data_IF_774578553316
#
_entry.id   IF_774578553316
#
_cell.length_a   1.000
_cell.length_b   1.000
_cell.length_c   1.000
_cell.angle_alpha   90.00
_cell.angle_beta   90.00
_cell.angle_gamma   90.00
#
_symmetry.space_group_name_H-M   'P 1'
#
loop_
_entity.id
_entity.type
_entity.pdbx_description
1 polymer ?
#
# COMPACT_ATOMS: atom_id res chain seq x y z
N UNK A 1 43.34 1.82 -0.90
CA UNK A 1 41.56 1.83 -0.22
C UNK A 1 42.25 2.32 1.22
N UNK A 2 41.45 4.21 1.57
CA UNK A 2 41.27 4.24 2.92
C UNK A 2 40.48 3.50 3.77
N UNK A 3 41.05 2.73 4.69
CA UNK A 3 40.21 2.23 5.75
C UNK A 3 39.89 3.49 7.31
N UNK A 4 38.77 3.31 6.84
CA UNK A 4 38.07 4.65 7.78
C UNK A 4 37.46 3.82 8.69
N UNK A 5 37.51 3.88 10.14
CA UNK A 5 37.41 3.03 11.47
C UNK A 5 35.97 3.93 12.10
N UNK A 6 35.20 3.51 11.67
CA UNK A 6 33.64 3.88 12.23
C UNK A 6 33.37 3.57 13.71
N UNK A 7 33.03 3.61 14.88
CA UNK A 7 32.47 3.26 16.11
C UNK A 7 30.85 2.88 15.82
N UNK A 8 30.47 1.93 16.38
CA UNK A 8 28.64 1.84 15.96
C UNK A 8 28.13 3.17 16.71
N UNK A 9 28.39 4.15 17.50
CA UNK A 9 27.79 5.27 17.91
C UNK A 9 27.94 6.09 16.21
N UNK A 10 28.73 6.17 15.67
CA UNK A 10 29.02 7.07 14.65
C UNK A 10 28.38 6.95 13.33
N UNK A 11 27.85 5.53 13.18
CA UNK A 11 26.68 4.69 12.58
C UNK A 11 25.41 5.22 12.74
N UNK A 12 25.33 4.95 14.14
CA UNK A 12 23.72 5.13 15.11
C UNK A 12 23.76 7.19 14.44
N UNK A 13 24.94 8.20 14.67
CA UNK A 13 24.52 9.28 14.69
C UNK A 13 24.34 9.79 13.10
N UNK A 14 24.94 8.83 12.00
CA UNK A 14 24.61 9.00 10.98
C UNK A 14 23.26 8.67 10.40
N UNK A 15 22.67 7.81 10.88
CA UNK A 15 21.30 7.45 10.78
C UNK A 15 20.64 8.76 10.81
N UNK A 16 20.29 8.99 9.66
CA UNK A 16 19.07 10.16 9.54
C UNK A 16 17.67 9.48 9.55
N UNK A 17 16.89 10.15 10.11
CA UNK A 17 15.06 9.37 9.48
C UNK A 17 14.76 9.49 8.06
N UNK A 18 14.79 8.26 7.42
CA UNK A 18 14.08 8.27 6.40
C UNK A 18 12.70 8.98 6.14
N UNK A 19 12.64 10.19 5.41
CA UNK A 19 11.59 11.31 5.48
C UNK A 19 11.10 10.77 3.98
N UNK A 20 10.04 9.79 4.49
CA UNK A 20 9.71 9.19 3.46
C UNK A 20 8.14 10.05 2.82
N UNK A 21 8.94 11.30 1.64
CA UNK A 21 7.72 11.90 1.19
C UNK A 21 6.47 11.03 0.48
N UNK A 22 5.75 10.34 1.23
CA UNK A 22 4.68 9.73 1.20
C UNK A 22 3.24 10.42 0.07
N UNK A 23 3.39 11.29 0.09
CA UNK A 23 2.50 12.53 -0.86
C UNK A 23 2.77 12.72 -1.79
N UNK A 24 3.45 11.83 -2.61
CA UNK A 24 3.43 12.53 -4.13
C UNK A 24 2.81 12.86 -4.89
N UNK A 25 2.71 13.44 -6.18
CA UNK A 25 1.73 14.29 -7.03
C UNK A 25 0.59 12.95 -7.53
N UNK A 26 0.61 11.73 -7.23
CA UNK A 26 -0.58 10.71 -7.47
C UNK A 26 -0.76 10.59 -6.38
N UNK A 27 -0.63 10.36 -5.18
CA UNK A 27 -1.78 10.19 -3.61
C UNK A 27 -2.22 11.75 -3.87
N UNK A 28 -1.44 13.04 -3.95
CA UNK A 28 -2.16 13.84 -3.70
C UNK A 28 -3.73 14.19 -5.08
N UNK A 29 -3.12 13.43 -6.29
CA UNK A 29 -4.62 13.84 -7.07
C UNK A 29 -5.25 12.52 -6.66
N UNK A 30 -5.43 11.54 -6.20
CA UNK A 30 -5.96 10.65 -5.79
C UNK A 30 -7.08 11.20 -4.43
N UNK A 31 -6.38 11.77 -3.47
CA UNK A 31 -6.81 12.37 -2.31
C UNK A 31 -7.91 12.86 -2.78
N UNK A 32 -7.24 13.80 -3.40
CA UNK A 32 -8.62 15.14 -4.37
C UNK A 32 -9.50 14.28 -5.09
N UNK A 33 -9.22 13.52 -6.15
CA UNK A 33 -10.78 13.32 -6.58
C UNK A 33 -11.62 12.28 -5.62
N UNK A 34 -10.67 11.07 -4.70
CA UNK A 34 -11.46 10.63 -3.59
C UNK A 34 -12.77 11.71 -2.49
N UNK A 35 -11.75 12.79 -2.51
CA UNK A 35 -12.87 13.87 -1.77
C UNK A 35 -13.88 14.37 -2.72
N UNK A 36 -14.11 14.70 -3.80
CA UNK A 36 -14.47 15.05 -4.91
C UNK A 36 -15.61 14.23 -4.98
N UNK A 37 -15.95 12.87 -4.64
CA UNK A 37 -16.83 12.45 -4.96
C UNK A 37 -17.97 12.31 -4.32
N UNK A 38 -19.51 12.68 -5.16
CA UNK A 38 -20.58 12.64 -4.64
C UNK A 38 -21.30 11.96 -4.23
N UNK A 39 -21.63 11.90 -2.80
CA UNK A 39 -22.02 11.69 -2.24
C UNK A 39 -23.89 11.47 -2.30
N UNK A 40 -24.39 9.38 -2.96
CA UNK A 40 -25.24 9.37 -3.66
C UNK A 40 -25.45 7.94 -2.93
N UNK A 41 -26.95 7.55 -3.23
CA UNK A 41 -27.55 6.60 -2.18
C UNK A 41 -26.89 5.43 -3.79
N UNK A 42 -26.95 5.33 -4.41
CA UNK A 42 -26.60 4.41 -5.70
C UNK A 42 -25.91 5.02 -6.61
N UNK A 43 -24.60 4.12 -6.79
CA UNK A 43 -23.54 4.56 -8.21
C UNK A 43 -23.51 3.35 -9.18
N UNK A 44 -23.43 3.45 -10.29
CA UNK A 44 -23.65 2.97 -11.48
C UNK A 44 -22.20 2.98 -12.50
N UNK A 45 -22.64 2.61 -13.63
CA UNK A 45 -22.02 2.60 -15.14
C UNK A 45 -21.43 3.97 -15.14
N UNK A 46 -22.12 5.25 -14.98
CA UNK A 46 -21.53 6.25 -15.70
C UNK A 46 -20.71 6.97 -14.33
N UNK A 47 -21.14 6.74 -12.88
CA UNK A 47 -20.03 6.89 -11.58
C UNK A 47 -18.56 6.52 -12.43
N UNK A 48 -18.63 5.23 -12.49
CA UNK A 48 -17.09 3.79 -12.77
C UNK A 48 -16.71 4.92 -13.94
N UNK A 49 -17.42 5.69 -15.03
CA UNK A 49 -16.90 6.04 -16.16
C UNK A 49 -16.30 7.42 -15.81
N UNK A 50 -17.12 8.47 -14.81
CA UNK A 50 -16.54 9.51 -14.53
C UNK A 50 -15.02 9.61 -13.38
N UNK A 51 -15.32 8.37 -12.72
CA UNK A 51 -14.30 7.72 -12.05
C UNK A 51 -12.95 7.52 -12.87
N UNK A 52 -12.73 6.69 -14.49
CA UNK A 52 -11.91 6.72 -14.99
C UNK A 52 -11.40 7.95 -16.09
N UNK A 53 -12.55 8.55 -16.63
CA UNK A 53 -12.57 9.62 -18.07
C UNK A 53 -11.42 10.51 -17.69
N UNK A 54 -11.06 11.29 -16.26
CA UNK A 54 -10.24 12.02 -15.84
C UNK A 54 -8.82 11.55 -16.81
N UNK A 55 -7.97 11.86 -15.38
CA UNK A 55 -6.36 10.92 -15.33
C UNK A 55 -6.49 9.30 -14.72
N UNK A 56 -6.54 8.70 -15.95
CA UNK A 56 -6.86 7.26 -15.70
C UNK A 56 -6.26 6.51 -14.54
N UNK A 57 -5.08 7.00 -14.41
CA UNK A 57 -4.30 6.22 -13.77
C UNK A 57 -4.61 6.62 -12.25
N UNK A 58 -5.36 7.98 -11.95
CA UNK A 58 -5.81 8.13 -10.55
C UNK A 58 -7.08 7.43 -10.41
N UNK A 59 -7.97 7.40 -11.78
CA UNK A 59 -9.10 6.47 -11.62
C UNK A 59 -9.22 5.43 -11.25
N UNK A 60 -8.24 4.43 -11.87
CA UNK A 60 -7.50 2.86 -11.82
C UNK A 60 -7.37 2.95 -10.16
N UNK A 61 -6.63 4.00 -9.74
CA UNK A 61 -6.14 3.62 -8.30
C UNK A 61 -7.30 3.60 -7.05
N UNK A 62 -7.87 4.68 -7.74
CA UNK A 62 -9.24 5.01 -6.83
C UNK A 62 -9.81 3.57 -6.46
N UNK A 63 -10.27 3.42 -7.54
CA UNK A 63 -11.03 2.02 -7.86
C UNK A 63 -10.89 0.89 -7.18
N UNK A 64 -8.91 0.40 -7.15
CA UNK A 64 -8.55 -0.32 -6.34
C UNK A 64 -8.54 0.12 -5.11
N UNK A 65 -8.66 0.92 -4.35
CA UNK A 65 -8.94 1.19 -3.09
C UNK A 65 -10.03 1.04 -2.78
N UNK A 66 -11.35 1.53 -3.55
CA UNK A 66 -12.33 0.75 -2.79
C UNK A 66 -12.91 -1.09 -3.02
N UNK A 67 -12.26 -1.36 -3.79
CA UNK A 67 -12.27 -2.88 -4.07
C UNK A 67 -11.43 -2.97 -2.94
N UNK A 68 -10.43 -2.83 -2.14
CA UNK A 68 -9.35 -3.07 -1.38
C UNK A 68 -8.52 -4.14 -1.63
N UNK A 69 -8.40 -3.82 -3.02
CA UNK A 69 -7.39 -4.89 -4.09
C UNK A 69 -6.10 -4.87 -3.92
N UNK A 70 -4.81 -5.17 -4.04
CA UNK A 70 -3.38 -5.29 -4.30
C UNK A 70 -3.36 -4.27 -6.01
N UNK A 71 -2.28 -4.42 -6.55
CA UNK A 71 -2.10 -3.87 -7.71
C UNK A 71 -2.18 -5.35 -8.31
N UNK A 72 -1.63 -6.51 -8.16
CA UNK A 72 -1.59 -7.37 -8.83
C UNK A 72 -2.77 -8.40 -8.60
N UNK A 73 -3.22 -8.10 -7.75
CA UNK A 73 -4.59 -8.64 -8.45
C UNK A 73 -5.90 -7.89 -8.88
N UNK A 74 -5.84 -6.80 -8.50
CA UNK A 74 -6.63 -6.09 -9.61
C UNK A 74 -6.09 -6.27 -10.93
N UNK A 75 -4.91 -6.39 -11.37
CA UNK A 75 -4.56 -6.58 -12.47
C UNK A 75 -4.85 -8.08 -13.03
N UNK A 76 -4.54 -9.00 -12.45
CA UNK A 76 -5.22 -10.40 -12.69
C UNK A 76 -6.30 -10.23 -12.59
N UNK A 77 -7.57 -9.80 -12.22
CA UNK A 77 -9.02 -10.05 -12.17
C UNK A 77 -9.52 -9.26 -13.64
N UNK A 78 -8.74 -8.20 -14.22
CA UNK A 78 -8.97 -7.72 -15.26
C UNK A 78 -8.67 -8.21 -16.33
N UNK A 79 -7.37 -8.76 -16.29
CA UNK A 79 -6.90 -9.88 -17.45
C UNK A 79 -7.93 -11.01 -17.45
N UNK A 80 -8.55 -11.28 -16.11
CA UNK A 80 -9.14 -12.64 -16.44
C UNK A 80 -11.21 -12.01 -17.24
N UNK A 81 -11.26 -10.79 -17.18
CA UNK A 81 -11.93 -10.12 -17.67
C UNK A 81 -11.76 -9.70 -18.92
N UNK A 82 -11.09 -8.87 -19.11
CA UNK A 82 -10.70 -8.45 -20.39
C UNK A 82 -10.06 -9.17 -21.43
N UNK A 83 -9.39 -10.35 -20.67
CA UNK A 83 -8.59 -11.14 -21.54
C UNK A 83 -7.16 -10.40 -21.93
N UNK A 84 -6.33 -10.99 -23.37
CA UNK A 84 -4.71 -10.55 -22.82
C UNK A 84 -4.25 -9.75 -23.73
N UNK A 85 -5.32 -9.11 -24.00
CA UNK A 85 -5.21 -7.16 -24.77
C UNK A 85 -4.94 -6.08 -24.04
N UNK A 86 -4.02 -6.13 -22.69
CA UNK A 86 -4.04 -5.48 -21.64
C UNK A 86 -5.10 -4.83 -21.39
N UNK A 87 -4.74 -3.99 -20.27
CA UNK A 87 -5.69 -3.71 -19.17
C UNK A 87 -5.38 -2.14 -18.72
N UNK A 88 -4.60 -1.25 -19.46
CA UNK A 88 -4.56 -0.03 -19.32
C UNK A 88 -5.44 0.61 -19.89
N UNK A 89 -5.32 2.36 -19.78
CA UNK A 89 -6.00 3.68 -20.49
C UNK A 89 -6.64 3.29 -22.22
N UNK A 90 -5.62 2.40 -22.88
CA UNK A 90 -5.54 2.43 -24.12
C UNK A 90 -6.67 1.43 -24.23
N UNK A 91 -6.79 0.49 -23.37
CA UNK A 91 -8.20 -0.69 -23.61
C UNK A 91 -9.25 0.27 -23.26
N UNK A 92 -9.20 0.99 -22.34
CA UNK A 92 -10.57 1.52 -21.66
C UNK A 92 -10.86 2.66 -22.51
N UNK A 93 -10.07 3.36 -23.52
CA UNK A 93 -10.39 4.04 -24.37
C UNK A 93 -11.53 3.37 -26.13
N UNK A 94 -10.43 2.03 -26.03
CA UNK A 94 -10.70 1.31 -27.61
C UNK A 94 -12.05 0.37 -26.89
N UNK A 95 -12.06 -0.39 -25.85
CA UNK A 95 -13.38 -1.31 -25.57
C UNK A 95 -13.75 -0.92 -24.11
N UNK A 96 -14.70 0.23 -23.92
CA UNK A 96 -14.71 1.20 -23.26
C UNK A 96 -16.21 0.56 -22.01
N UNK A 97 -16.77 -0.37 -23.11
CA UNK A 97 -17.95 -1.09 -21.94
C UNK A 97 -17.87 -2.62 -21.55
N UNK A 98 -16.90 -3.10 -22.30
CA UNK A 98 -16.28 -4.31 -21.55
C UNK A 98 -15.52 -3.91 -20.18
N UNK A 99 -14.35 -2.97 -20.49
CA UNK A 99 -13.75 -2.49 -19.38
C UNK A 99 -14.98 -1.87 -18.18
N UNK A 100 -16.26 -1.22 -18.12
CA UNK A 100 -16.88 -0.85 -17.44
C UNK A 100 -17.65 -1.66 -16.87
N UNK A 101 -18.30 -3.13 -17.53
CA UNK A 101 -18.54 -4.46 -17.44
C UNK A 101 -17.72 -5.01 -16.03
N UNK A 102 -16.44 -5.46 -16.82
CA UNK A 102 -15.31 -5.77 -15.78
C UNK A 102 -15.50 -5.29 -14.62
N UNK A 103 -15.13 -3.52 -14.43
CA UNK A 103 -15.49 -2.94 -13.37
C UNK A 103 -16.63 -3.74 -12.13
N UNK A 104 -17.90 -3.21 -12.96
CA UNK A 104 -19.12 -3.53 -12.67
C UNK A 104 -19.05 -5.39 -12.06
N UNK A 105 -18.79 -5.95 -12.51
CA UNK A 105 -18.61 -7.76 -12.10
C UNK A 105 -17.73 -7.43 -11.00
N UNK A 106 -16.67 -6.80 -10.76
CA UNK A 106 -15.58 -6.77 -9.86
C UNK A 106 -16.90 -5.88 -7.89
N UNK A 107 -17.95 -5.24 -8.56
CA UNK A 107 -18.94 -4.90 -7.75
C UNK A 107 -18.68 -3.31 -7.19
N UNK A 108 -17.95 -3.13 -8.08
CA UNK A 108 -16.88 -1.34 -7.89
C UNK A 108 -17.89 -0.29 -7.28
N UNK A 109 -19.20 -0.53 -7.83
CA UNK A 109 -20.52 0.35 -7.35
C UNK A 109 -20.56 0.24 -6.26
N UNK A 110 -21.15 -0.93 -5.55
CA UNK A 110 -21.39 -1.05 -3.90
C UNK A 110 -20.87 -1.19 -3.10
N UNK A 111 -18.92 -1.16 -3.52
CA UNK A 111 -17.92 -0.84 -2.94
C UNK A 111 -17.65 0.74 -2.46
N UNK A 112 -18.11 1.81 -3.56
CA UNK A 112 -18.02 3.05 -3.57
C UNK A 112 -19.15 3.10 -2.18
N UNK A 113 -20.61 2.44 -2.64
CA UNK A 113 -21.71 2.54 -1.50
C UNK A 113 -21.57 2.43 -0.72
N UNK A 114 -20.51 1.34 0.08
CA UNK A 114 -20.22 0.78 1.20
C UNK A 114 -19.26 1.74 1.96
N UNK A 115 -18.14 2.00 1.16
CA UNK A 115 -17.05 3.35 1.16
C UNK A 115 -17.74 4.19 1.81
N UNK A 116 -18.31 5.12 0.79
CA UNK A 116 -18.62 6.52 1.09
C UNK A 116 -19.52 6.82 2.30
N UNK A 117 -20.85 5.35 2.19
CA UNK A 117 -21.19 5.49 3.44
C UNK A 117 -21.20 5.03 4.73
N UNK A 118 -19.75 4.59 4.89
CA UNK A 118 -18.82 4.44 6.18
C UNK A 118 -18.97 5.29 6.85
N UNK A 119 -19.52 5.05 8.32
CA UNK A 119 -18.88 6.15 9.34
C UNK A 119 -18.23 5.22 10.38
N UNK A 120 -16.57 5.87 10.11
CA UNK A 120 -15.54 5.14 10.65
C UNK A 120 -15.93 5.06 12.17
N UNK A 121 -15.59 4.51 13.50
CA UNK A 121 -14.86 4.57 14.29
C UNK A 121 -13.54 4.45 14.85
N UNK A 122 -13.21 4.83 16.36
CA UNK A 122 -12.01 4.50 16.39
C UNK A 122 -10.77 3.55 16.10
N UNK A 123 -11.43 2.37 16.62
CA UNK A 123 -11.44 1.22 16.17
C UNK A 123 -10.78 0.85 15.12
N UNK A 124 -11.92 1.34 13.98
CA UNK A 124 -10.95 0.92 12.59
C UNK A 124 -9.89 1.40 12.44
N UNK A 125 -9.43 2.77 12.28
CA UNK A 125 -8.00 3.30 12.03
C UNK A 125 -7.20 2.29 13.02
N UNK A 126 -7.43 1.70 13.92
CA UNK A 126 -6.15 0.27 14.46
C UNK A 126 -6.69 -0.92 13.70
N UNK A 127 -7.23 -1.39 13.27
CA UNK A 127 -7.89 -2.46 12.96
C UNK A 127 -6.94 -2.41 11.53
N UNK A 128 -7.11 -1.17 10.46
CA UNK A 128 -6.27 -0.80 9.18
C UNK A 128 -4.95 -1.15 9.93
N UNK A 129 -4.41 -0.03 10.60
CA UNK A 129 -3.10 0.12 11.05
C UNK A 129 -2.49 -0.91 11.06
N UNK A 130 -3.07 -2.30 11.76
CA UNK A 130 -2.75 -3.75 12.10
C UNK A 130 -2.70 -4.10 10.63
N UNK A 131 -3.89 -4.52 9.83
CA UNK A 131 -3.99 -5.08 8.78
C UNK A 131 -2.74 -4.07 7.80
N UNK A 132 -2.43 -2.99 7.74
CA UNK A 132 -1.23 -2.75 7.12
C UNK A 132 0.09 -2.53 7.34
N UNK A 133 0.36 -3.37 8.33
CA UNK A 133 1.58 -4.17 9.88
C UNK A 133 2.19 -2.48 10.00
N UNK A 134 1.50 -1.10 10.00
CA UNK A 134 1.35 0.06 10.55
C UNK A 134 1.55 0.86 12.38
N UNK A 135 1.01 -0.94 12.62
CA UNK A 135 1.22 -1.55 14.29
C UNK A 135 2.23 -2.00 14.53
N UNK A 136 3.07 -3.09 14.03
CA UNK A 136 4.13 -3.64 14.39
C UNK A 136 5.37 -2.55 13.86
N UNK A 137 5.24 -1.82 12.92
CA UNK A 137 6.68 -0.33 12.78
C UNK A 137 6.00 0.38 13.30
N UNK A 138 6.31 0.22 14.86
CA UNK A 138 6.08 1.78 15.50
C UNK A 138 7.55 2.30 15.25
N UNK A 139 7.81 3.53 14.45
CA UNK A 139 8.64 4.45 14.66
C UNK A 139 9.30 4.58 15.97
N UNK A 140 10.46 3.55 16.24
CA UNK A 140 11.57 3.93 17.27
C UNK A 140 11.33 2.10 18.29
N UNK A 141 10.44 1.49 17.60
CA UNK A 141 10.61 -0.17 18.32
C UNK A 141 11.93 -1.15 17.96
N UNK A 142 12.54 -1.22 19.21
CA UNK A 142 13.98 -2.11 18.99
C UNK A 142 13.39 -3.52 17.84
N UNK A 143 14.49 -3.65 16.49
CA UNK A 143 14.45 -4.55 16.19
C UNK A 143 14.24 -5.72 16.66
N UNK A 144 13.69 -6.82 16.17
CA UNK A 144 13.81 -7.98 16.84
C UNK A 144 15.07 -8.66 16.63
N UNK A 145 15.18 -9.34 17.78
CA UNK A 145 16.86 -9.28 18.13
C UNK A 145 17.12 -10.31 17.12
N UNK A 146 16.27 -11.36 16.21
CA UNK A 146 16.91 -12.28 15.76
C UNK A 146 18.60 -12.50 14.67
N UNK A 147 19.49 -11.00 14.38
CA UNK A 147 20.75 -10.92 14.20
C UNK A 147 21.59 -10.88 15.39
N UNK A 148 21.20 -10.52 16.73
CA UNK A 148 21.85 -10.52 18.26
C UNK A 148 21.51 -11.94 18.39
N UNK A 149 20.85 -12.29 18.39
CA UNK A 149 20.03 -13.71 18.90
C UNK A 149 21.12 -14.80 17.86
N UNK A 150 21.59 -14.68 16.75
CA UNK A 150 22.13 -15.53 15.30
C UNK A 150 23.45 -15.11 15.58
N UNK A 151 23.76 -13.97 16.10
CA UNK A 151 25.10 -13.46 16.11
C UNK A 151 25.85 -14.24 17.30
N UNK A 152 24.24 -14.03 18.81
CA UNK A 152 25.32 -14.78 20.06
C UNK A 152 25.47 -16.04 20.32
N UNK A 153 24.47 -16.90 19.34
CA UNK A 153 24.94 -18.09 18.77
C UNK A 153 25.61 -18.48 18.38
N UNK A 154 26.53 -18.04 17.44
CA UNK A 154 27.60 -17.89 16.70
C UNK A 154 28.87 -17.72 17.56
N UNK A 155 28.63 -16.80 18.29
CA UNK A 155 29.86 -16.62 19.06
C UNK A 155 29.87 -17.63 20.43
N UNK A 156 28.53 -18.10 20.87
CA UNK A 156 28.66 -18.92 21.95
C UNK A 156 29.04 -20.27 21.42
N UNK A 157 29.27 -20.84 19.93
CA UNK A 157 30.04 -21.91 19.22
C UNK A 157 31.78 -21.40 19.26
N UNK A 158 32.26 -20.78 19.24
CA UNK A 158 33.27 -20.18 18.65
C UNK A 158 33.95 -19.84 19.78
N UNK A 159 33.26 -19.42 20.96
CA UNK A 159 34.49 -18.75 21.89
C UNK A 159 33.80 -19.67 23.53
N UNK A 160 32.54 -20.50 23.60
CA UNK A 160 32.32 -21.20 24.76
C UNK A 160 31.41 -20.18 25.48
N UNK A 161 30.78 -20.57 26.33
CA UNK A 161 29.25 -19.64 26.86
C UNK A 161 30.10 -18.29 27.92
N UNK A 162 31.49 -18.95 28.59
CA UNK A 162 32.56 -17.50 29.27
C UNK A 162 33.02 -17.11 28.45
N UNK A 163 33.18 -17.29 27.04
CA UNK A 163 34.34 -16.27 26.05
C UNK A 163 33.94 -15.04 25.91
N UNK A 164 32.63 -14.26 26.37
CA UNK A 164 31.92 -13.03 25.67
C UNK A 164 31.09 -12.42 27.27
N UNK A 165 31.43 -11.12 26.87
CA UNK A 165 30.37 -10.33 28.14
C UNK A 165 29.69 -9.64 27.31
N UNK A 166 28.32 -9.88 28.04
CA UNK A 166 26.67 -9.28 27.47
C UNK A 166 27.17 -7.89 28.28
N UNK A 167 26.22 -6.79 27.29
CA UNK A 167 26.44 -5.72 28.17
C UNK A 167 25.04 -5.11 29.04
#
# INVERSE_FOLDING_TARGET
MKQTNQTCEEIVDSLSPLDVDWMDEMATATIAKLTDLPHKEHYGRDDIATLLDGKFEVGILCARLFLALSKDKMEEELRRALGPTGIGSQRFKHDRDNYLAALEALELPQAMKRAIHYKPVWSDIFIERLRTGRGSAIQGQKRGRGLEDFAEALVKEVFGEDGYRLR
#
